data_IF_662900924938
#
_entry.id   IF_662900924938
#
_cell.length_a   1.000
_cell.length_b   1.000
_cell.length_c   1.000
_cell.angle_alpha   90.00
_cell.angle_beta   90.00
_cell.angle_gamma   90.00
#
_symmetry.space_group_name_H-M   'P 1'
#
loop_
_entity.id
_entity.type
_entity.pdbx_description
1 polymer ?
#
# COMPACT_ATOMS: atom_id res chain seq x y z
N UNK A 1 28.12 -3.49 5.41
CA UNK A 1 26.72 -3.67 6.28
C UNK A 1 25.27 -4.01 5.07
N UNK A 2 24.51 -4.92 5.35
CA UNK A 2 23.76 -5.58 4.22
C UNK A 2 22.39 -4.77 4.55
N UNK A 3 22.09 -3.94 3.53
CA UNK A 3 20.51 -3.17 3.84
C UNK A 3 19.32 -4.35 3.79
N UNK A 4 19.01 -4.46 4.59
CA UNK A 4 17.63 -5.09 5.21
C UNK A 4 17.03 -4.88 3.91
N UNK A 5 15.96 -6.25 3.74
CA UNK A 5 15.17 -5.69 2.85
C UNK A 5 13.77 -5.68 3.33
N UNK A 6 12.49 -4.61 3.24
CA UNK A 6 11.62 -4.59 3.82
C UNK A 6 10.48 -5.14 2.82
N UNK A 7 9.40 -6.16 3.63
CA UNK A 7 8.17 -6.82 2.91
C UNK A 7 7.02 -6.11 3.73
N UNK A 8 6.14 -5.69 2.58
CA UNK A 8 4.67 -5.69 3.47
C UNK A 8 3.20 -6.77 2.82
N UNK A 9 2.94 -7.16 3.63
CA UNK A 9 1.77 -7.95 3.38
C UNK A 9 0.60 -7.34 3.97
N UNK A 10 -0.67 -7.40 3.17
CA UNK A 10 -1.78 -7.25 3.45
C UNK A 10 -2.71 -8.37 4.36
N UNK A 11 -2.97 -8.49 5.60
CA UNK A 11 -4.17 -9.07 6.25
C UNK A 11 -5.69 -8.95 6.03
N UNK A 12 -5.77 -7.81 5.09
CA UNK A 12 -7.44 -7.67 5.05
C UNK A 12 -7.61 -7.43 3.51
N UNK A 13 -8.56 -7.63 2.91
CA UNK A 13 -9.20 -6.98 1.73
C UNK A 13 -8.79 -5.80 1.60
N UNK A 14 -9.32 -4.68 2.23
CA UNK A 14 -9.32 -3.20 2.27
C UNK A 14 -7.73 -3.06 2.30
N UNK A 15 -7.04 -3.65 2.98
CA UNK A 15 -5.89 -2.84 2.60
C UNK A 15 -4.87 -3.45 1.64
N UNK A 16 -5.22 -4.54 1.16
CA UNK A 16 -4.61 -5.29 0.04
C UNK A 16 -5.19 -4.03 -1.28
N UNK A 17 -6.57 -3.77 -1.38
CA UNK A 17 -6.58 -2.71 -2.09
C UNK A 17 -6.32 -1.36 -2.04
N UNK A 18 -6.13 -0.92 -0.77
CA UNK A 18 -5.27 0.43 -0.76
C UNK A 18 -3.62 0.24 -1.15
N UNK A 19 -2.97 -0.63 -0.44
CA UNK A 19 -1.51 -1.36 -1.34
C UNK A 19 -1.54 -1.05 -2.87
N UNK A 20 -2.74 -1.38 -3.62
CA UNK A 20 -2.62 -1.98 -5.23
C UNK A 20 -2.87 -0.38 -5.47
N UNK A 21 -3.88 0.58 -5.31
CA UNK A 21 -4.42 1.66 -5.74
C UNK A 21 -2.87 2.99 -5.58
N UNK A 22 -1.93 2.35 -4.38
CA UNK A 22 -0.73 3.20 -3.85
C UNK A 22 0.49 2.53 -5.08
N UNK A 23 0.69 1.03 -5.06
CA UNK A 23 1.43 1.07 -6.64
C UNK A 23 1.29 1.44 -7.67
N UNK A 24 0.28 1.56 -8.19
CA UNK A 24 -0.81 1.97 -9.47
C UNK A 24 -0.53 3.27 -9.54
N UNK A 25 -0.71 4.31 -8.54
CA UNK A 25 0.14 5.75 -8.81
C UNK A 25 1.25 5.99 -8.85
N UNK A 26 2.05 4.76 -7.81
CA UNK A 26 3.66 5.37 -7.85
C UNK A 26 4.03 4.92 -9.51
N UNK A 27 3.55 3.77 -9.52
CA UNK A 27 3.78 3.47 -10.91
C UNK A 27 3.69 4.88 -12.16
N UNK A 28 2.54 5.04 -12.19
CA UNK A 28 2.16 6.46 -12.95
C UNK A 28 2.60 7.07 -12.82
N UNK A 29 3.28 7.96 -11.56
CA UNK A 29 3.81 9.00 -11.24
C UNK A 29 5.13 8.74 -11.36
N UNK A 30 5.91 7.62 -11.95
CA UNK A 30 7.76 7.30 -11.99
C UNK A 30 8.13 7.92 -13.30
N UNK A 31 7.04 7.76 -14.35
CA UNK A 31 7.20 8.36 -15.82
C UNK A 31 6.21 9.58 -15.48
N UNK A 32 6.42 10.81 -14.88
CA UNK A 32 6.42 12.47 -15.40
C UNK A 32 5.87 12.67 -16.54
N UNK A 33 6.97 12.30 -17.48
CA UNK A 33 7.20 12.78 -18.83
C UNK A 33 7.01 11.79 -19.82
N UNK A 34 5.68 11.69 -20.50
CA UNK A 34 5.70 10.32 -21.92
C UNK A 34 6.96 10.39 -22.85
N UNK A 35 7.91 10.09 -22.81
CA UNK A 35 8.75 10.30 -23.79
C UNK A 35 8.96 8.99 -25.15
N UNK A 36 8.53 8.19 -24.67
CA UNK A 36 8.71 6.96 -25.48
C UNK A 36 6.55 6.23 -25.72
N UNK A 37 6.43 5.26 -26.79
CA UNK A 37 5.59 4.66 -26.62
C UNK A 37 5.26 3.88 -25.70
N UNK A 38 6.62 3.19 -24.66
CA UNK A 38 6.55 1.85 -24.07
C UNK A 38 5.92 2.99 -22.97
N UNK A 39 6.66 3.70 -22.48
CA UNK A 39 5.80 4.80 -21.55
C UNK A 39 4.11 5.28 -21.06
N UNK A 40 3.78 5.42 -22.73
CA UNK A 40 2.19 6.02 -22.67
C UNK A 40 1.97 4.25 -22.55
N UNK A 41 2.28 3.50 -22.86
CA UNK A 41 1.49 1.82 -22.44
C UNK A 41 1.48 1.52 -21.28
N UNK A 42 2.93 1.54 -20.61
CA UNK A 42 2.29 1.59 -19.14
C UNK A 42 1.79 2.35 -18.30
N UNK A 43 1.71 3.76 -19.08
CA UNK A 43 0.79 4.59 -18.01
C UNK A 43 -0.53 4.35 -17.93
N UNK A 44 -0.65 3.90 -19.89
CA UNK A 44 -1.98 3.85 -19.82
C UNK A 44 -2.80 2.12 -19.10
N UNK A 45 -2.07 1.44 -19.05
CA UNK A 45 -2.06 -0.13 -18.19
C UNK A 45 -2.37 0.65 -16.94
N UNK A 46 -1.74 1.07 -16.29
CA UNK A 46 -1.33 1.45 -14.69
C UNK A 46 -3.06 1.78 -14.79
N UNK A 47 -3.63 2.94 -15.42
CA UNK A 47 -4.61 3.93 -15.45
C UNK A 47 -5.72 3.14 -15.48
N UNK A 48 -5.69 2.19 -16.50
CA UNK A 48 -6.54 1.35 -16.77
C UNK A 48 -6.92 0.30 -15.26
N UNK A 49 -6.19 -0.26 -14.86
CA UNK A 49 -5.93 -1.11 -13.52
C UNK A 49 -6.33 -0.08 -12.40
N UNK A 50 -6.03 0.80 -12.44
CA UNK A 50 -6.33 2.22 -11.20
C UNK A 50 -7.90 2.23 -11.05
N UNK A 51 -8.38 2.64 -12.48
CA UNK A 51 -9.70 2.29 -12.37
C UNK A 51 -11.11 1.21 -12.16
N UNK A 52 -9.67 0.01 -12.60
CA UNK A 52 -10.99 -1.21 -12.69
C UNK A 52 -10.51 -1.60 -10.72
N UNK A 53 -9.90 -1.17 -10.27
CA UNK A 53 -9.60 -1.30 -7.99
C UNK A 53 -10.81 0.05 -7.86
N UNK A 54 -10.94 0.59 -8.32
CA UNK A 54 -11.80 1.76 -7.90
C UNK A 54 -12.98 1.81 -8.02
N UNK A 55 -13.29 1.15 -9.25
CA UNK A 55 -14.90 0.69 -9.05
C UNK A 55 -15.23 -0.62 -8.88
N UNK A 56 -14.40 -1.50 -7.84
CA UNK A 56 -14.70 -2.55 -7.70
C UNK A 56 -15.00 -2.58 -6.07
N UNK A 57 -15.13 -1.22 -5.56
CA UNK A 57 -14.94 -1.43 -4.04
C UNK A 57 -15.65 0.00 -3.54
N UNK A 58 -16.07 0.59 -2.14
CA UNK A 58 -16.51 1.76 -1.95
C UNK A 58 -14.83 2.57 -1.26
N UNK A 59 -14.42 2.45 -2.48
CA UNK A 59 -12.96 2.59 -1.54
C UNK A 59 -13.13 3.89 -0.98
N UNK A 60 -13.50 5.20 -1.31
CA UNK A 60 -13.82 6.73 -0.76
C UNK A 60 -14.51 6.19 0.91
N UNK A 61 -15.52 5.65 0.52
CA UNK A 61 -16.42 5.46 2.45
C UNK A 61 -15.04 4.63 3.30
N UNK A 62 -14.42 3.71 2.67
CA UNK A 62 -13.23 3.44 3.29
C UNK A 62 -12.36 4.22 3.80
N UNK A 63 -11.78 5.05 2.85
CA UNK A 63 -11.07 5.79 3.80
C UNK A 63 -11.21 6.77 4.21
N UNK A 64 -12.27 7.50 4.31
CA UNK A 64 -13.26 8.43 5.21
C UNK A 64 -13.27 7.85 6.43
N UNK A 65 -13.84 6.57 6.52
CA UNK A 65 -13.81 5.84 7.97
C UNK A 65 -12.56 5.48 8.51
N UNK A 66 -11.55 4.79 7.54
CA UNK A 66 -10.21 5.03 7.89
C UNK A 66 -9.81 6.29 8.80
N UNK A 67 -9.79 7.63 8.25
CA UNK A 67 -9.50 8.71 8.64
C UNK A 67 -9.81 9.00 10.12
N UNK A 68 -11.35 8.82 9.84
CA UNK A 68 -11.91 8.93 11.34
C UNK A 68 -11.91 7.98 12.47
N UNK A 69 -11.46 7.01 11.98
CA UNK A 69 -10.73 6.00 13.04
C UNK A 69 -9.42 6.12 13.56
N UNK A 70 -8.55 7.01 12.51
CA UNK A 70 -7.17 6.83 13.14
C UNK A 70 -7.41 8.78 13.78
N UNK A 71 -8.22 9.42 13.44
CA UNK A 71 -8.62 10.60 14.00
C UNK A 71 -8.71 10.17 15.64
N UNK A 72 -9.96 9.78 15.99
CA UNK A 72 -9.75 8.80 17.25
C UNK A 72 -9.15 8.23 17.98
N UNK A 73 -8.42 7.72 17.27
CA UNK A 73 -6.77 7.32 17.96
C UNK A 73 -6.08 7.89 18.38
N UNK A 74 -6.10 9.46 17.33
CA UNK A 74 -4.91 10.05 18.14
C UNK A 74 -6.15 11.51 19.29
N UNK A 75 -6.69 10.83 19.33
CA UNK A 75 -7.43 11.92 20.19
C UNK A 75 -7.16 10.91 21.95
N UNK A 76 -7.18 9.69 21.87
CA UNK A 76 -7.08 8.98 22.59
C UNK A 76 -5.88 8.85 23.22
N UNK A 77 -4.89 9.02 22.14
CA UNK A 77 -3.26 9.57 22.79
C UNK A 77 -3.03 10.47 23.13
N UNK A 78 -4.20 12.13 23.14
CA UNK A 78 -3.64 13.04 23.88
C UNK A 78 -3.57 12.94 25.15
N UNK A 79 -4.95 12.23 25.52
CA UNK A 79 -4.95 12.07 27.07
C UNK A 79 -3.69 11.22 27.49
N UNK A 80 -3.01 10.77 26.81
CA UNK A 80 -1.50 10.02 27.63
C UNK A 80 -0.31 11.25 28.16
N UNK A 81 0.27 11.28 29.12
CA UNK A 81 1.11 11.81 30.17
C UNK A 81 2.08 11.85 29.09
N UNK A 82 3.03 12.85 29.12
CA UNK A 82 4.36 12.53 28.57
C UNK A 82 4.86 12.61 26.52
N UNK A 83 3.19 12.18 25.84
CA UNK A 83 3.03 12.85 24.62
C UNK A 83 3.22 13.56 24.10
N UNK A 84 3.99 13.97 22.59
CA UNK A 84 4.27 15.25 21.99
C UNK A 84 2.66 15.56 21.64
N UNK A 85 2.00 16.57 22.27
CA UNK A 85 0.80 16.91 21.99
C UNK A 85 1.24 17.95 20.67
N UNK A 86 1.59 18.76 20.51
CA UNK A 86 1.94 19.66 19.32
C UNK A 86 2.18 18.57 17.88
N UNK A 87 3.03 17.27 18.10
CA UNK A 87 2.90 16.41 16.97
C UNK A 87 1.09 16.00 16.75
N UNK A 88 0.95 15.42 17.89
CA UNK A 88 -0.47 15.02 17.77
C UNK A 88 -1.57 15.91 16.89
N UNK A 89 -1.84 16.91 17.16
CA UNK A 89 -2.43 18.13 16.97
C UNK A 89 -2.12 18.60 15.39
N UNK A 90 -0.76 18.44 14.88
CA UNK A 90 -0.52 18.55 13.74
C UNK A 90 -0.79 17.51 12.42
N UNK A 91 -1.30 16.42 12.91
CA UNK A 91 -1.49 14.94 12.62
C UNK A 91 -3.08 14.49 12.68
N UNK A 92 -3.49 14.90 13.53
CA UNK A 92 -5.11 15.72 13.08
C UNK A 92 -5.69 16.23 12.38
N UNK A 93 -4.67 17.84 12.72
CA UNK A 93 -5.30 18.88 11.32
C UNK A 93 -5.39 18.32 10.07
N UNK A 94 -4.04 17.75 9.89
CA UNK A 94 -3.93 17.03 8.78
C UNK A 94 -4.96 16.06 8.01
N UNK A 95 -5.26 14.85 9.16
CA UNK A 95 -6.49 14.10 9.10
C UNK A 95 -7.60 14.32 8.86
N UNK A 96 -7.95 15.62 9.38
CA UNK A 96 -9.23 16.49 9.33
C UNK A 96 -9.70 17.16 7.84
N UNK A 97 -8.42 17.77 7.18
CA UNK A 97 -7.94 18.33 6.40
C UNK A 97 -8.41 16.99 4.69
N UNK A 98 -7.41 16.50 5.26
CA UNK A 98 -7.65 15.12 4.02
C UNK A 98 -9.38 14.70 4.24
N UNK A 99 -9.87 14.50 5.31
CA UNK A 99 -11.10 14.20 5.37
C UNK A 99 -12.41 14.81 4.49
N UNK A 100 -12.02 16.11 4.78
CA UNK A 100 -13.12 17.15 4.55
C UNK A 100 -12.89 17.35 2.74
N UNK A 101 -11.50 17.06 2.26
CA UNK A 101 -10.75 17.21 0.56
C UNK A 101 -11.58 16.03 0.19
N UNK A 102 -11.36 15.17 1.22
CA UNK A 102 -11.67 13.41 0.24
C UNK A 102 -13.69 13.98 0.18
N UNK A 103 -14.35 14.36 0.98
CA UNK A 103 -15.96 14.38 1.16
C UNK A 103 -16.52 14.92 0.03
N UNK A 104 -15.61 16.38 -0.11
CA UNK A 104 -15.72 17.51 -0.95
C UNK A 104 -15.30 17.23 -2.36
N UNK A 105 -14.49 16.28 -2.94
CA UNK A 105 -14.32 15.74 -4.26
C UNK A 105 -15.02 15.37 -4.52
N UNK A 106 -15.28 15.31 -6.15
CA UNK A 106 -15.87 14.20 -7.28
C UNK A 106 -15.96 12.95 -7.03
N UNK A 107 -16.36 11.99 -7.44
CA UNK A 107 -16.20 10.97 -7.46
C UNK A 107 -15.15 10.31 -7.90
N UNK A 108 -14.08 9.24 -7.02
CA UNK A 108 -12.91 8.70 -7.18
C UNK A 108 -13.19 8.70 -8.36
N UNK A 109 -12.08 9.00 -9.31
CA UNK A 109 -11.73 8.44 -10.85
C UNK A 109 -13.07 8.62 -11.71
N UNK A 110 -13.95 9.58 -11.44
CA UNK A 110 -14.87 9.97 -12.65
C UNK A 110 -14.68 10.93 -13.82
N UNK A 111 -13.46 11.70 -13.40
CA UNK A 111 -12.97 12.35 -14.52
C UNK A 111 -12.24 11.42 -15.46
N UNK A 112 -11.37 10.33 -15.06
CA UNK A 112 -10.62 9.60 -15.91
C UNK A 112 -11.78 8.59 -16.64
N UNK A 113 -12.77 8.16 -16.18
CA UNK A 113 -13.71 7.31 -16.70
C UNK A 113 -14.58 8.30 -17.94
N UNK A 114 -14.37 9.31 -17.19
CA UNK A 114 -15.30 10.81 -18.44
C UNK A 114 -14.80 10.68 -19.92
N UNK A 115 -13.30 10.81 -19.43
CA UNK A 115 -12.70 11.66 -20.44
C UNK A 115 -12.34 10.46 -22.15
N UNK A 116 -12.91 11.15 -23.37
CA UNK A 116 -13.03 9.84 -23.73
C UNK A 116 -11.84 9.51 -24.47
N UNK A 117 -10.82 10.00 -24.60
CA UNK A 117 -8.85 9.69 -24.79
C UNK A 117 -9.15 8.24 -23.87
N UNK A 118 -8.66 8.18 -22.25
CA UNK A 118 -8.79 7.18 -21.72
C UNK A 118 -9.46 5.65 -21.91
N UNK A 119 -11.38 5.75 -22.17
CA UNK A 119 -12.20 5.13 -22.30
C UNK A 119 -11.57 4.25 -23.81
N UNK A 120 -11.56 5.06 -24.64
CA UNK A 120 -10.88 4.95 -26.03
C UNK A 120 -9.32 3.86 -26.10
N UNK A 121 -8.86 4.35 -25.12
CA UNK A 121 -6.81 3.69 -24.90
C UNK A 121 -7.31 2.64 -24.25
N UNK A 122 -8.16 2.64 -23.10
CA UNK A 122 -8.72 0.94 -22.74
C UNK A 122 -9.39 0.29 -23.34
N UNK A 123 -10.18 0.74 -24.23
CA UNK A 123 -10.73 -0.48 -25.25
C UNK A 123 -9.82 -1.13 -25.62
N UNK A 124 -8.99 0.13 -26.46
CA UNK A 124 -7.64 -1.01 -27.24
C UNK A 124 -7.01 -1.66 -26.46
N UNK A 125 -6.57 -1.51 -25.29
CA UNK A 125 -5.20 -2.17 -24.36
C UNK A 125 -6.41 -3.41 -24.27
N UNK A 126 -7.85 -3.62 -24.19
CA UNK A 126 -7.88 -5.13 -24.29
C UNK A 126 -7.79 -5.65 -25.28
N UNK A 127 -7.64 -5.69 -26.89
CA UNK A 127 -7.03 -5.97 -27.85
C UNK A 127 -5.59 -6.32 -27.91
N UNK A 128 -5.18 -7.99 -27.94
CA UNK A 128 -4.16 -7.82 -28.23
C UNK A 128 -2.77 -6.97 -29.16
N UNK A 129 -1.66 -6.52 -29.14
CA UNK A 129 -1.32 -5.50 -30.01
C UNK A 129 -2.07 -4.38 -30.09
N UNK A 130 -3.14 -3.86 -29.11
CA UNK A 130 -3.54 -2.54 -29.31
C UNK A 130 -2.66 -1.46 -28.36
N UNK A 131 -2.23 -0.60 -29.52
CA UNK A 131 -1.22 0.62 -28.76
C UNK A 131 -1.84 2.13 -28.96
N UNK A 132 -1.42 2.95 -28.57
CA UNK A 132 -1.73 4.39 -28.51
C UNK A 132 -0.86 5.27 -27.51
N UNK A 133 -0.44 6.13 -28.80
CA UNK A 133 0.66 7.30 -27.71
C UNK A 133 -0.16 8.62 -27.63
N UNK A 134 -0.62 9.23 -26.76
CA UNK A 134 -1.49 10.27 -26.14
C UNK A 134 -0.58 10.92 -25.01
N UNK A 135 -1.07 12.25 -24.90
CA UNK A 135 -1.26 13.28 -23.91
C UNK A 135 -1.76 12.76 -22.75
N UNK A 136 -1.81 12.64 -21.66
CA UNK A 136 -2.52 12.30 -20.49
C UNK A 136 -2.99 13.22 -19.36
N UNK A 137 -4.28 13.50 -18.94
CA UNK A 137 -4.97 13.93 -18.14
C UNK A 137 -3.87 14.03 -16.86
N UNK A 138 -3.71 14.99 -15.62
CA UNK A 138 -3.52 15.08 -14.50
C UNK A 138 -4.23 14.34 -13.64
N UNK A 139 -3.56 13.26 -12.66
CA UNK A 139 -4.48 12.75 -11.65
C UNK A 139 -4.42 13.47 -10.95
N UNK A 140 -5.91 13.68 -10.03
CA UNK A 140 -6.16 13.83 -8.67
C UNK A 140 -5.07 14.20 -7.62
N UNK A 141 -4.14 14.89 -7.24
CA UNK A 141 -3.58 15.18 -6.26
C UNK A 141 -3.77 14.47 -4.80
N UNK A 142 -4.98 15.36 -4.47
CA UNK A 142 -5.94 14.72 -3.46
C UNK A 142 -5.97 13.16 -2.73
N UNK A 143 -6.35 12.15 -3.85
CA UNK A 143 -6.39 10.55 -3.71
C UNK A 143 -4.71 10.40 -3.97
N UNK A 144 -3.53 10.88 -4.15
CA UNK A 144 -2.50 10.55 -3.46
C UNK A 144 -1.97 10.93 -2.46
N UNK A 145 -2.43 12.54 -2.02
CA UNK A 145 -2.34 12.82 -0.65
C UNK A 145 -2.73 12.23 0.48
N UNK A 146 -4.15 11.78 0.58
CA UNK A 146 -5.29 11.15 1.52
C UNK A 146 -4.93 9.70 1.45
N UNK A 147 -4.28 9.11 0.58
CA UNK A 147 -4.05 7.52 0.47
C UNK A 147 -2.49 7.66 1.77
N UNK A 148 -1.42 7.98 0.82
CA UNK A 148 -0.31 8.56 1.00
C UNK A 148 -0.61 8.29 3.03
N UNK A 149 -1.27 9.64 3.68
CA UNK A 149 -1.24 10.05 4.88
C UNK A 149 -1.72 8.84 5.43
N UNK A 150 -2.60 8.06 5.00
CA UNK A 150 -3.38 6.86 5.54
C UNK A 150 -2.20 5.77 5.67
N UNK A 151 -1.90 5.19 4.73
CA UNK A 151 -0.45 3.93 4.54
C UNK A 151 0.17 4.75 5.54
N UNK A 152 0.76 5.68 5.78
CA UNK A 152 2.42 6.37 6.61
C UNK A 152 1.76 6.07 8.16
N UNK A 153 0.70 6.33 8.31
CA UNK A 153 -0.17 6.16 9.53
C UNK A 153 -0.31 5.10 10.00
N UNK A 154 -0.50 3.98 9.27
CA UNK A 154 -0.71 2.73 9.84
C UNK A 154 0.79 2.27 9.09
N UNK A 155 1.30 2.12 8.66
CA UNK A 155 2.54 1.59 8.80
C UNK A 155 3.80 2.08 9.98
N UNK A 156 3.16 3.30 10.53
CA UNK A 156 3.92 3.92 11.50
C UNK A 156 2.87 3.68 13.00
N UNK A 157 2.19 2.37 13.25
CA UNK A 157 1.30 2.12 14.36
C UNK A 157 1.79 1.16 14.94
N UNK A 158 2.70 0.95 14.48
CA UNK A 158 3.46 -0.06 15.15
C UNK A 158 5.47 -0.58 15.02
N UNK A 159 6.25 -0.57 16.20
CA UNK A 159 7.55 -1.14 16.17
C UNK A 159 7.81 -1.96 15.61
N UNK A 160 9.08 -2.26 14.77
CA UNK A 160 9.38 -3.30 14.20
C UNK A 160 10.12 -4.23 15.78
N UNK A 161 9.80 -5.02 16.02
CA UNK A 161 10.60 -6.26 17.03
C UNK A 161 11.00 -7.99 16.40
N UNK A 162 12.26 -7.75 16.84
CA UNK A 162 13.16 -9.12 16.62
C UNK A 162 12.42 -10.29 16.70
N UNK A 163 12.50 -11.21 16.17
CA UNK A 163 11.53 -12.39 15.77
C UNK A 163 12.56 -13.59 15.18
N UNK A 164 12.34 -15.13 15.74
CA UNK A 164 13.14 -15.91 14.91
C UNK A 164 12.52 -16.78 15.05
N UNK A 165 12.71 -17.51 13.55
CA UNK A 165 12.34 -18.22 12.28
C UNK A 165 12.86 -19.35 13.16
N UNK A 166 12.27 -20.97 12.93
CA UNK A 166 12.61 -21.82 13.17
C UNK A 166 12.39 -22.98 12.36
N UNK A 167 13.35 -23.86 11.49
CA UNK A 167 13.38 -24.48 10.23
C UNK A 167 12.29 -23.86 9.07
N UNK A 168 12.67 -22.15 8.88
CA UNK A 168 11.97 -21.52 8.16
C UNK A 168 10.62 -21.27 8.19
N UNK A 169 10.09 -21.35 9.38
CA UNK A 169 8.25 -21.09 10.22
C UNK A 169 8.25 -20.07 10.75
N UNK A 170 7.76 -18.97 10.75
CA UNK A 170 7.20 -18.30 12.03
C UNK A 170 5.75 -18.41 11.87
N UNK A 171 5.13 -18.65 13.08
CA UNK A 171 3.51 -18.46 13.40
C UNK A 171 3.51 -17.83 14.58
N UNK A 172 2.53 -16.63 14.28
CA UNK A 172 1.65 -15.67 15.67
C UNK A 172 0.55 -16.05 15.66
N UNK A 173 -0.49 -15.67 17.20
CA UNK A 173 -2.04 -15.37 16.94
C UNK A 173 -1.77 -13.43 17.81
N UNK A 174 -1.16 -12.71 16.57
CA UNK A 174 -1.30 -11.38 17.24
C UNK A 174 -2.40 -10.73 17.26
N UNK A 175 -2.39 -9.74 17.80
CA UNK A 175 -3.51 -8.51 18.04
C UNK A 175 -3.89 -8.43 16.52
N UNK A 176 -5.43 -8.01 16.46
CA UNK A 176 -6.02 -7.75 15.27
C UNK A 176 -4.88 -6.64 14.38
N UNK A 177 -3.98 -7.07 13.62
CA UNK A 177 -3.32 -6.53 12.58
C UNK A 177 -3.87 -5.94 11.08
N UNK A 178 -3.27 -4.85 10.43
CA UNK A 178 -4.22 -4.76 9.03
C UNK A 178 -2.90 -4.83 7.88
N UNK A 179 -1.96 -4.57 8.65
CA UNK A 179 -0.29 -4.62 7.98
C UNK A 179 0.39 -5.17 8.59
N UNK A 180 1.47 -6.22 7.89
CA UNK A 180 2.47 -6.91 8.85
C UNK A 180 3.23 -6.43 7.55
N UNK A 181 4.62 -5.47 7.97
CA UNK A 181 5.91 -5.22 7.78
C UNK A 181 6.94 -6.03 8.11
N UNK A 182 8.17 -6.67 7.44
CA UNK A 182 9.12 -7.55 7.51
C UNK A 182 9.99 -7.12 7.44
N UNK A 183 10.97 -7.22 7.97
CA UNK A 183 12.50 -7.38 7.38
C UNK A 183 13.50 -8.11 7.52
N UNK A 184 14.07 -8.48 6.25
CA UNK A 184 14.92 -9.27 6.49
C UNK A 184 16.32 -9.32 6.20
N UNK A 185 17.62 -10.28 6.78
CA UNK A 185 18.51 -9.73 5.66
C UNK A 185 18.80 -10.36 4.49
N UNK A 186 18.93 -9.32 3.67
CA UNK A 186 19.86 -9.70 2.22
C UNK A 186 20.72 -11.39 2.32
N UNK A 187 21.41 -11.22 3.00
CA UNK A 187 22.36 -12.29 3.05
C UNK A 187 21.57 -13.69 3.40
N UNK A 188 20.14 -13.57 3.65
CA UNK A 188 19.94 -15.17 4.08
C UNK A 188 19.42 -15.56 2.75
N UNK A 189 18.92 -14.49 1.16
CA UNK A 189 18.37 -14.79 0.37
C UNK A 189 17.74 -15.90 0.56
N UNK A 190 16.36 -15.22 1.32
CA UNK A 190 14.98 -15.82 1.60
C UNK A 190 13.93 -14.92 1.45
N UNK A 191 12.96 -15.74 0.53
CA UNK A 191 11.24 -15.24 0.46
C UNK A 191 10.65 -15.31 1.31
N UNK A 192 9.60 -14.30 1.66
CA UNK A 192 8.85 -14.81 2.97
C UNK A 192 7.37 -15.01 2.21
N UNK A 193 7.01 -16.22 1.99
CA UNK A 193 5.50 -16.35 1.86
C UNK A 193 4.99 -16.23 3.06
N UNK A 194 3.74 -15.19 3.39
CA UNK A 194 3.09 -15.13 4.51
C UNK A 194 1.78 -15.64 4.20
N UNK A 195 1.02 -16.16 4.97
CA UNK A 195 -0.45 -16.54 5.07
C UNK A 195 -1.13 -16.43 6.33
N UNK A 196 -2.09 -15.90 6.12
CA UNK A 196 -3.19 -15.63 7.60
C UNK A 196 -4.22 -14.50 7.50
N UNK A 197 -4.91 -14.13 8.34
CA UNK A 197 -5.42 -12.99 8.22
C UNK A 197 -5.30 -12.36 9.98
N UNK A 198 -6.47 -11.21 10.00
CA UNK A 198 -6.30 -10.18 10.96
C UNK A 198 -5.22 -10.60 12.69
N UNK A 199 -5.77 -11.33 13.44
CA UNK A 199 -5.68 -12.03 14.20
C UNK A 199 -4.74 -13.48 14.52
N UNK A 200 -4.20 -14.21 13.50
CA UNK A 200 -3.61 -15.08 13.12
C UNK A 200 -2.68 -15.11 11.77
N UNK A 201 -1.33 -15.37 11.46
CA UNK A 201 -0.72 -15.35 10.36
C UNK A 201 0.17 -16.31 10.85
N UNK A 202 1.19 -16.79 9.09
CA UNK A 202 2.23 -17.67 9.61
C UNK A 202 2.78 -17.42 8.28
N UNK A 203 4.43 -17.08 8.02
CA UNK A 203 5.56 -16.85 7.42
C UNK A 203 6.15 -18.07 7.27
N UNK A 204 6.31 -18.59 6.01
CA UNK A 204 7.19 -19.88 5.59
C UNK A 204 8.57 -19.10 4.57
N UNK A 205 9.43 -19.10 5.31
CA UNK A 205 10.79 -18.50 4.29
C UNK A 205 11.17 -19.71 3.39
N UNK A 206 11.10 -19.34 2.24
CA UNK A 206 11.78 -20.17 1.44
C UNK A 206 12.59 -19.93 0.60
N UNK A 207 13.74 -20.39 0.33
CA UNK A 207 15.31 -19.93 -0.51
C UNK A 207 14.85 -19.35 -1.96
N UNK A 208 15.62 -18.14 -2.10
CA UNK A 208 14.96 -17.82 -3.65
C UNK A 208 15.90 -18.56 -4.78
N UNK A 209 16.81 -19.70 -4.10
CA UNK A 209 17.45 -20.29 -4.92
C UNK A 209 16.99 -22.06 -4.89
N UNK A 210 16.09 -22.14 -5.44
CA UNK A 210 15.48 -23.63 -5.35
C UNK A 210 16.27 -24.67 -5.99
N UNK A 211 17.41 -24.79 -6.33
CA UNK A 211 18.81 -25.84 -6.52
C UNK A 211 19.64 -26.16 -5.61
N UNK A 212 19.83 -24.74 -5.14
CA UNK A 212 21.28 -24.47 -3.80
C UNK A 212 20.96 -24.27 -2.42
N UNK A 213 19.48 -23.47 -2.38
CA UNK A 213 19.02 -22.24 -1.53
C UNK A 213 18.97 -23.42 -0.17
N UNK A 214 19.56 -22.93 0.82
CA UNK A 214 19.47 -23.65 1.95
C UNK A 214 18.75 -22.64 3.05
N UNK A 215 17.33 -23.09 3.65
CA UNK A 215 16.52 -22.33 4.25
C UNK A 215 17.38 -22.36 6.18
N UNK A 216 18.48 -21.56 6.75
CA UNK A 216 18.70 -22.13 8.17
C UNK A 216 17.76 -22.44 9.07
N UNK A 217 18.01 -23.56 10.13
CA UNK A 217 17.38 -23.74 10.91
C UNK A 217 16.77 -22.76 12.05
N UNK A 218 17.47 -21.87 12.08
CA UNK A 218 17.68 -20.50 13.22
C UNK A 218 17.63 -19.49 12.38
N UNK A 219 16.85 -18.14 12.21
CA UNK A 219 17.57 -17.06 12.10
C UNK A 219 16.41 -15.94 12.96
N UNK A 220 17.29 -14.46 12.75
CA UNK A 220 15.97 -13.47 12.98
C UNK A 220 15.67 -12.26 12.20
N UNK A 221 14.92 -12.28 12.31
CA UNK A 221 14.37 -10.91 11.25
C UNK A 221 12.98 -10.20 12.10
N UNK A 222 13.10 -8.62 11.91
CA UNK A 222 12.25 -8.00 12.24
C UNK A 222 10.89 -8.04 11.55
N UNK A 223 9.74 -7.63 12.72
CA UNK A 223 8.48 -7.97 12.36
C UNK A 223 7.76 -6.78 12.81
N UNK A 224 6.99 -5.76 12.38
CA UNK A 224 5.96 -5.04 13.03
C UNK A 224 4.50 -5.60 12.01
N UNK A 225 3.42 -5.50 13.38
CA UNK A 225 1.63 -5.83 13.28
C UNK A 225 1.23 -4.65 13.15
N UNK A 226 1.09 -3.78 11.70
CA UNK A 226 0.56 -2.40 11.65
C UNK A 226 -1.06 -2.64 11.87
#
# INVERSE_FOLDING_TARGET
MHTPVLFEHPLNEKMRTWLRIEFLIQQMAFHPQIASHADALHFFRNAGDLLDVLERGEVRTDLVKELERQQRKLQSWAEVPGVDQERINELRHQLKQSSSTLMAAPRIGQFLREDRLIALVRQRLSIPGGCCSFDLPTLHIWLVQSLSLILQLIRNSALFRKQTSLNGFYQDNGEDADLLRLRLDLAHQLYPQISGHKSRFAIRFLALDSEYGIVPERFDFELACC
#
